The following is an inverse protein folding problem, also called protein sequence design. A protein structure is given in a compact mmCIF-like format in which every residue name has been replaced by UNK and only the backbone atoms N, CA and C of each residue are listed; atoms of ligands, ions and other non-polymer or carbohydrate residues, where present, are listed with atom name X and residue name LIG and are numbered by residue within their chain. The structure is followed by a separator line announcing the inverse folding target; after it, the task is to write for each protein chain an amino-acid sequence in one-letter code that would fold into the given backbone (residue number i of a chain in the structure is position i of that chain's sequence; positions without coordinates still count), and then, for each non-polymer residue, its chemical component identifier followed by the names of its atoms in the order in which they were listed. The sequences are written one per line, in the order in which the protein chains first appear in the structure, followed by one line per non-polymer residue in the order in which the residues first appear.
data_IF_269069664475
#
_entry.id   IF_269069664475
#
_cell.length_a   1.000
_cell.length_b   1.000
_cell.length_c   1.000
_cell.angle_alpha   90.00
_cell.angle_beta   90.00
_cell.angle_gamma   90.00
#
_symmetry.space_group_name_H-M   'P 1'
#
loop_
_entity.id
_entity.type
_entity.pdbx_description
1 polymer ?
#
# COMPACT_ATOMS: atom_id res chain seq x y z
N UNK A 1 -13.45 -4.02 59.84
CA UNK A 1 -15.10 -3.93 59.02
C UNK A 1 -15.18 -3.77 57.37
N UNK A 2 -15.22 -4.79 56.74
CA UNK A 2 -14.53 -5.07 55.25
C UNK A 2 -15.65 -3.91 54.34
N UNK A 3 -15.28 -3.13 53.46
CA UNK A 3 -15.98 -2.40 52.79
C UNK A 3 -15.58 -3.16 51.44
N UNK A 4 -16.48 -3.19 50.81
CA UNK A 4 -16.30 -3.78 49.31
C UNK A 4 -16.76 -5.29 49.20
N UNK A 5 -18.06 -5.80 50.00
CA UNK A 5 -18.98 -6.32 49.62
C UNK A 5 -20.14 -6.19 49.06
N UNK A 6 -19.52 -5.66 47.78
CA UNK A 6 -21.04 -6.05 46.28
C UNK A 6 -20.11 -5.83 45.08
N UNK A 7 -19.72 -6.59 44.62
CA UNK A 7 -18.70 -6.95 43.31
C UNK A 7 -20.34 -6.94 42.36
N UNK A 8 -21.64 -6.10 42.50
CA UNK A 8 -22.20 -5.62 41.51
C UNK A 8 -22.29 -5.15 40.26
N UNK A 9 -21.51 -5.83 39.44
CA UNK A 9 -21.19 -5.74 38.29
C UNK A 9 -22.24 -5.38 37.43
N UNK A 10 -23.12 -6.00 37.50
CA UNK A 10 -24.78 -5.12 37.55
C UNK A 10 -24.88 -3.57 37.64
N UNK A 11 -24.83 -3.51 38.86
CA UNK A 11 -25.36 -2.35 39.19
C UNK A 11 -24.38 -1.03 38.67
N UNK A 12 -23.63 -1.86 38.36
CA UNK A 12 -22.58 -0.28 37.66
C UNK A 12 -22.71 -0.65 36.45
N UNK A 13 -22.72 -1.70 35.20
CA UNK A 13 -23.47 -2.05 34.17
C UNK A 13 -24.45 -0.89 34.05
N UNK A 14 -25.57 -0.92 34.86
CA UNK A 14 -26.67 -0.17 34.23
C UNK A 14 -26.72 1.32 34.58
N UNK A 15 -26.01 1.92 36.13
CA UNK A 15 -25.24 2.92 36.03
C UNK A 15 -24.72 3.56 35.24
N UNK A 16 -23.27 3.17 33.96
CA UNK A 16 -23.06 2.83 33.25
C UNK A 16 -23.88 3.92 32.05
N UNK A 17 -24.67 2.75 32.02
CA UNK A 17 -25.59 3.03 31.00
C UNK A 17 -26.73 3.90 31.08
N UNK A 18 -27.17 4.13 32.07
CA UNK A 18 -27.54 5.80 32.63
C UNK A 18 -26.99 7.46 32.53
N UNK A 19 -25.47 7.09 32.86
CA UNK A 19 -24.92 8.38 33.10
C UNK A 19 -24.45 8.40 31.76
N UNK A 20 -23.98 8.16 30.76
CA UNK A 20 -23.36 7.80 29.22
C UNK A 20 -24.51 7.44 27.91
N UNK A 21 -25.75 6.82 28.38
CA UNK A 21 -26.24 6.70 27.50
C UNK A 21 -25.82 4.89 27.22
N UNK A 22 -27.18 4.17 26.33
CA UNK A 22 -26.37 2.88 25.87
C UNK A 22 -25.78 3.77 24.03
N UNK A 23 -24.81 3.38 24.01
CA UNK A 23 -24.02 3.71 22.11
C UNK A 23 -25.28 3.03 21.44
N UNK A 24 -26.15 3.65 20.81
CA UNK A 24 -27.27 3.09 20.14
C UNK A 24 -26.32 2.06 18.67
N UNK A 25 -26.19 0.97 18.91
CA UNK A 25 -25.11 -0.28 17.50
C UNK A 25 -25.77 0.54 16.35
N UNK A 26 -26.94 1.46 16.09
CA UNK A 26 -27.23 2.25 14.83
C UNK A 26 -25.86 3.07 14.60
N UNK A 27 -25.31 4.13 15.56
CA UNK A 27 -24.59 5.02 15.39
C UNK A 27 -23.22 4.91 15.05
N UNK A 28 -22.61 3.68 15.13
CA UNK A 28 -21.36 3.62 14.50
C UNK A 28 -21.28 3.18 12.95
N UNK A 29 -22.01 2.26 12.34
CA UNK A 29 -21.81 2.28 10.87
C UNK A 29 -23.67 1.73 10.64
N UNK A 30 -23.96 2.14 9.39
CA UNK A 30 -24.95 2.16 8.63
C UNK A 30 -24.40 1.16 7.57
N UNK A 31 -25.62 0.43 6.51
CA UNK A 31 -25.37 -0.36 5.18
C UNK A 31 -24.85 0.82 3.97
N UNK A 32 -25.16 2.26 4.05
CA UNK A 32 -24.03 2.91 3.65
C UNK A 32 -22.33 2.90 4.01
N UNK A 33 -22.25 2.31 4.89
CA UNK A 33 -20.83 2.86 5.36
C UNK A 33 -20.22 1.58 4.82
N UNK A 34 -20.34 0.37 4.14
CA UNK A 34 -19.84 -0.40 3.40
C UNK A 34 -19.12 0.01 2.47
N UNK A 35 -19.64 0.64 1.85
CA UNK A 35 -19.11 1.08 0.28
C UNK A 35 -18.45 2.56 0.35
N UNK A 36 -18.89 3.50 1.45
CA UNK A 36 -18.53 4.76 1.32
C UNK A 36 -16.79 4.90 1.43
N UNK A 37 -16.27 3.77 2.37
CA UNK A 37 -14.58 3.99 2.63
C UNK A 37 -13.60 4.05 1.11
N UNK A 38 -14.75 2.84 -0.07
CA UNK A 38 -14.07 2.13 -1.12
C UNK A 38 -14.49 3.56 -1.93
N UNK A 39 -15.47 4.16 -2.33
CA UNK A 39 -16.41 4.98 -2.97
C UNK A 39 -14.91 6.37 -2.83
N UNK A 40 -14.54 7.14 -1.44
CA UNK A 40 -13.99 7.96 -1.05
C UNK A 40 -12.48 7.48 -1.48
N UNK A 41 -12.19 6.23 -1.31
CA UNK A 41 -10.86 6.40 -1.86
C UNK A 41 -10.69 5.95 -4.03
N UNK A 42 -11.94 5.71 -4.00
CA UNK A 42 -11.99 5.78 -5.89
C UNK A 42 -11.80 7.42 -6.17
N UNK A 43 -12.84 8.32 -5.43
CA UNK A 43 -12.72 9.30 -5.75
C UNK A 43 -11.50 10.50 -5.68
N UNK A 44 -10.50 9.98 -4.40
CA UNK A 44 -9.01 10.45 -4.43
C UNK A 44 -7.83 9.91 -5.44
N UNK A 45 -8.20 9.20 -6.22
CA UNK A 45 -7.08 8.57 -7.63
C UNK A 45 -7.15 6.73 -7.15
N UNK A 46 -7.49 6.32 -6.52
CA UNK A 46 -7.60 5.02 -6.09
C UNK A 46 -6.56 4.38 -5.34
N UNK A 47 -6.64 3.59 -4.90
CA UNK A 47 -5.55 2.58 -4.07
C UNK A 47 -4.23 2.19 -4.99
N UNK A 48 -3.23 2.72 -4.57
CA UNK A 48 -1.77 2.32 -5.27
C UNK A 48 -0.92 1.76 -4.54
N UNK A 49 -0.94 1.47 -3.34
CA UNK A 49 0.13 0.72 -2.73
C UNK A 49 -0.38 -0.28 -1.53
N UNK A 50 -0.07 -1.04 -1.35
CA UNK A 50 0.20 -2.14 -0.15
C UNK A 50 -0.69 -1.61 0.80
N UNK A 51 0.50 -0.48 1.79
CA UNK A 51 -0.23 -0.05 2.81
C UNK A 51 -1.57 0.60 3.15
N UNK A 52 -2.23 1.33 1.84
CA UNK A 52 -3.66 2.06 1.90
C UNK A 52 -4.68 0.50 1.63
N UNK A 53 -3.61 -0.68 0.55
CA UNK A 53 -4.66 -1.61 0.25
C UNK A 53 -4.93 -2.05 1.89
N UNK A 54 -3.90 -2.71 2.48
CA UNK A 54 -4.16 -3.18 3.87
C UNK A 54 -5.04 -2.17 5.41
N UNK A 55 -4.91 -0.74 4.95
CA UNK A 55 -5.86 -0.19 6.00
C UNK A 55 -7.25 -0.06 5.55
N UNK A 56 -7.55 0.01 3.97
CA UNK A 56 -8.56 0.15 3.73
C UNK A 56 -9.85 -1.52 3.70
N UNK A 57 -8.68 -2.73 3.38
CA UNK A 57 -9.29 -3.70 3.83
C UNK A 57 -9.90 -3.87 4.79
N UNK A 58 -8.55 -3.20 6.14
CA UNK A 58 -9.01 -3.69 7.51
C UNK A 58 -10.22 -2.43 8.13
N UNK A 59 -10.55 -1.46 6.93
CA UNK A 59 -11.39 -0.80 7.59
C UNK A 59 -13.01 -1.48 7.56
N UNK A 60 -12.84 -1.58 5.74
CA UNK A 60 -14.09 -3.13 5.03
C UNK A 60 -14.69 -3.68 6.45
N UNK A 61 -13.62 -4.82 6.69
CA UNK A 61 -13.79 -5.39 7.26
C UNK A 61 -14.13 -5.25 8.46
N UNK A 62 -14.13 -4.61 9.17
CA UNK A 62 -14.31 -3.92 10.76
C UNK A 62 -15.50 -3.73 10.44
N UNK A 63 -16.18 -2.82 9.45
CA UNK A 63 -17.13 -2.40 9.10
C UNK A 63 -18.26 -3.65 8.89
N UNK A 64 -17.98 -4.55 8.10
CA UNK A 64 -18.59 -5.64 7.65
C UNK A 64 -19.04 -6.54 9.13
N UNK A 65 -17.85 -6.52 10.05
CA UNK A 65 -17.64 -7.52 11.49
C UNK A 65 -18.75 -7.21 12.36
N UNK A 66 -18.50 -5.42 11.78
CA UNK A 66 -19.52 -4.87 12.96
C UNK A 66 -21.16 -5.03 13.27
N UNK A 67 -21.59 -4.93 11.28
CA UNK A 67 -22.72 -5.47 10.35
C UNK A 67 -23.11 -6.54 11.31
N UNK A 68 -22.67 -7.41 10.88
CA UNK A 68 -22.64 -9.13 11.37
C UNK A 68 -22.68 -8.91 13.04
N UNK A 69 -22.05 -8.86 13.68
CA UNK A 69 -21.94 -8.64 15.14
C UNK A 69 -23.61 -8.27 15.64
N UNK A 70 -23.93 -6.69 14.98
CA UNK A 70 -25.42 -6.57 15.36
C UNK A 70 -26.21 -6.81 14.51
N UNK A 71 -26.13 -8.06 13.63
CA UNK A 71 -27.29 -8.90 13.01
C UNK A 71 -27.93 -7.72 12.02
N UNK A 72 -27.17 -6.45 11.49
CA UNK A 72 -27.71 -5.52 10.41
C UNK A 72 -27.56 -6.29 8.84
N UNK A 73 -26.56 -7.25 9.34
CA UNK A 73 -26.73 -8.24 7.85
C UNK A 73 -26.56 -9.71 8.10
N UNK A 74 -27.20 -10.47 7.40
CA UNK A 74 -27.32 -12.03 7.81
C UNK A 74 -26.30 -12.91 6.69
N UNK A 75 -26.66 -12.11 5.35
CA UNK A 75 -25.79 -12.68 4.05
C UNK A 75 -24.92 -12.21 4.40
N UNK A 76 -23.14 -13.20 3.60
CA UNK A 76 -21.77 -12.55 3.13
C UNK A 76 -22.54 -11.61 1.88
N UNK A 77 -22.76 -10.49 2.21
CA UNK A 77 -22.91 -9.56 0.51
C UNK A 77 -21.53 -9.10 0.05
N UNK A 78 -21.76 -9.78 -1.58
CA UNK A 78 -20.12 -9.38 -2.29
C UNK A 78 -19.80 -8.28 -2.65
N UNK A 79 -19.17 -7.95 -2.38
CA UNK A 79 -18.48 -6.69 -2.60
C UNK A 79 -17.14 -6.48 -3.20
N UNK A 80 -16.94 -7.57 -4.20
CA UNK A 80 -15.56 -7.86 -5.11
C UNK A 80 -15.32 -6.81 -5.95
N UNK A 81 -16.59 -6.39 -6.39
CA UNK A 81 -16.57 -4.98 -7.82
C UNK A 81 -16.01 -4.06 -7.16
N UNK A 82 -16.88 -3.50 -5.87
CA UNK A 82 -16.78 -2.55 -5.36
C UNK A 82 -14.91 -2.23 -4.81
N UNK A 83 -14.42 -3.76 -4.34
CA UNK A 83 -13.28 -3.26 -3.64
C UNK A 83 -12.26 -3.47 -4.58
N UNK A 84 -12.69 -3.93 -5.82
CA UNK A 84 -11.43 -4.21 -7.29
C UNK A 84 -11.89 -2.62 -7.82
N UNK A 85 -12.84 -1.88 -8.34
CA UNK A 85 -13.64 -0.32 -8.22
C UNK A 85 -12.54 0.65 -7.65
N UNK A 86 -12.27 0.05 -6.71
CA UNK A 86 -11.73 1.26 -5.76
C UNK A 86 -10.08 0.96 -5.59
N UNK A 87 -9.16 0.55 -6.37
CA UNK A 87 -8.15 0.59 -6.65
C UNK A 87 -7.77 1.31 -7.96
N UNK A 88 -6.54 1.72 -8.18
CA UNK A 88 -5.81 2.71 -9.48
C UNK A 88 -6.25 1.99 -10.84
N UNK A 89 -6.09 2.65 -11.60
CA UNK A 89 -6.71 2.01 -12.75
C UNK A 89 -5.30 1.17 -13.35
N UNK A 90 -4.20 1.35 -12.98
CA UNK A 90 -3.04 0.76 -13.66
C UNK A 90 -3.51 -0.41 -12.76
N UNK A 91 -3.48 -0.58 -11.48
CA UNK A 91 -3.77 -2.04 -10.41
C UNK A 91 -4.78 -2.59 -11.00
N UNK A 92 -5.68 -2.32 -11.29
CA UNK A 92 -6.70 -3.16 -12.21
C UNK A 92 -6.57 -3.63 -13.19
N UNK A 93 -5.72 -2.87 -14.29
CA UNK A 93 -5.30 -3.41 -15.49
C UNK A 93 -4.41 -4.31 -15.49
N UNK A 94 -3.24 -4.59 -14.21
CA UNK A 94 -2.32 -5.44 -13.98
C UNK A 94 -3.31 -6.40 -13.75
N UNK A 95 -4.25 -6.48 -12.50
CA UNK A 95 -4.93 -7.73 -12.32
C UNK A 95 -5.91 -8.18 -12.85
N UNK A 96 -6.43 -7.41 -13.87
CA UNK A 96 -7.18 -8.58 -14.92
C UNK A 96 -6.29 -8.94 -15.26
N UNK A 97 -5.32 -8.17 -16.33
CA UNK A 97 -4.18 -9.10 -17.08
C UNK A 97 -4.10 -10.54 -16.77
N UNK A 98 -3.51 -10.53 -15.18
CA UNK A 98 -3.10 -11.66 -14.07
C UNK A 98 -3.83 -12.50 -14.26
N UNK A 99 -5.25 -12.28 -14.01
CA UNK A 99 -6.17 -13.34 -13.69
C UNK A 99 -6.82 -13.82 -14.83
N UNK A 100 -6.77 -12.81 -15.91
CA UNK A 100 -7.24 -13.53 -17.62
C UNK A 100 -6.21 -14.73 -17.82
N UNK A 101 -5.25 -14.34 -17.58
CA UNK A 101 -3.82 -15.02 -18.08
C UNK A 101 -4.08 -16.38 -17.10
N UNK A 102 -4.32 -16.28 -16.10
CA UNK A 102 -4.26 -17.44 -14.75
C UNK A 102 -5.75 -18.65 -15.30
N UNK A 103 -6.55 -17.72 -15.88
CA UNK A 103 -8.00 -18.20 -16.15
C UNK A 103 -8.77 -18.71 -14.77
N UNK A 104 -8.53 -17.44 -13.75
CA UNK A 104 -9.29 -16.99 -12.79
C UNK A 104 -10.22 -16.63 -12.97
N UNK A 105 -11.18 -15.92 -14.17
CA UNK A 105 -12.20 -15.68 -14.07
C UNK A 105 -12.67 -16.44 -14.88
N UNK A 106 -14.11 -16.68 -14.23
CA UNK A 106 -15.27 -17.82 -15.11
C UNK A 106 -15.94 -16.67 -16.13
N UNK A 107 -15.93 -16.76 -17.53
CA UNK A 107 -17.25 -16.36 -18.60
C UNK A 107 -18.30 -16.90 -18.40
N UNK A 108 -18.99 -15.94 -18.19
CA UNK A 108 -19.78 -16.15 -17.79
C UNK A 108 -20.93 -15.55 -19.09
N UNK A 109 -22.31 -16.62 -19.11
CA UNK A 109 -23.36 -16.89 -20.26
C UNK A 109 -23.72 -16.08 -20.99
N UNK A 110 -24.00 -14.25 -20.32
CA UNK A 110 -23.53 -13.08 -21.30
C UNK A 110 -22.51 -12.11 -21.89
N UNK A 111 -21.18 -13.02 -22.31
CA UNK A 111 -20.28 -12.77 -22.43
C UNK A 111 -19.11 -12.14 -21.63
N UNK A 112 -19.62 -11.35 -20.48
CA UNK A 112 -19.11 -11.39 -19.41
C UNK A 112 -18.18 -11.57 -18.51
N UNK A 113 -17.29 -11.63 -17.79
CA UNK A 113 -16.57 -12.27 -16.77
C UNK A 113 -16.71 -12.33 -15.18
N UNK A 114 -16.97 -13.60 -14.51
CA UNK A 114 -17.30 -13.32 -13.13
C UNK A 114 -15.91 -13.27 -12.10
N UNK A 115 -16.62 -12.17 -11.68
CA UNK A 115 -15.00 -11.72 -10.64
C UNK A 115 -14.97 -13.29 -9.32
N UNK A 116 -13.64 -13.72 -9.10
CA UNK A 116 -13.59 -14.76 -7.91
C UNK A 116 -13.87 -14.25 -7.00
N UNK A 117 -13.60 -15.06 -6.04
CA UNK A 117 -14.39 -14.94 -4.58
C UNK A 117 -13.46 -13.90 -4.62
N UNK A 118 -13.09 -13.28 -2.67
CA UNK A 118 -12.88 -12.48 -2.03
C UNK A 118 -11.26 -12.63 -1.35
N UNK A 119 -11.27 -13.98 -1.23
CA UNK A 119 -10.10 -14.69 -0.94
C UNK A 119 -8.97 -14.92 -2.09
N UNK A 120 -9.72 -14.87 -3.15
CA UNK A 120 -8.38 -15.18 -4.13
C UNK A 120 -8.05 -14.14 -4.85
N UNK A 121 -9.12 -12.81 -4.67
CA UNK A 121 -9.10 -11.43 -5.33
C UNK A 121 -8.11 -10.70 -4.67
N UNK A 122 -8.02 -10.99 -3.07
CA UNK A 122 -6.99 -10.96 -2.14
C UNK A 122 -5.54 -11.07 -2.52
N UNK A 123 -5.57 -12.34 -2.83
CA UNK A 123 -4.12 -13.24 -3.21
C UNK A 123 -3.81 -12.27 -4.30
N UNK A 124 -4.52 -12.13 -5.24
CA UNK A 124 -4.00 -11.20 -7.03
C UNK A 124 -3.51 -9.71 -6.24
N UNK A 125 -4.38 -9.34 -5.62
CA UNK A 125 -4.31 -7.48 -5.24
C UNK A 125 -2.89 -7.73 -4.43
N UNK A 126 -2.19 -8.63 -3.67
CA UNK A 126 -1.49 -8.57 -2.60
C UNK A 126 0.34 -9.32 -3.09
N UNK A 127 -0.03 -10.05 -4.49
CA UNK A 127 0.90 -10.58 -5.19
C UNK A 127 1.34 -9.20 -6.28
N UNK A 128 0.70 -8.70 -7.42
CA UNK A 128 0.03 -7.32 -7.86
C UNK A 128 1.21 -6.25 -7.21
N UNK A 129 1.17 -5.98 -5.84
CA UNK A 129 1.49 -5.13 -5.00
C UNK A 129 3.17 -5.67 -4.49
N UNK A 130 3.26 -6.58 -4.29
CA UNK A 130 4.54 -7.48 -4.05
C UNK A 130 4.76 -7.22 -5.50
N UNK A 131 4.96 -7.59 -6.30
CA UNK A 131 5.63 -7.66 -7.73
C UNK A 131 6.26 -5.96 -8.17
N UNK A 132 5.24 -5.07 -7.87
CA UNK A 132 5.83 -3.41 -8.63
C UNK A 132 6.62 -3.09 -7.36
N UNK A 133 6.75 -3.68 -5.87
CA UNK A 133 7.26 -3.60 -4.95
C UNK A 133 9.22 -3.56 -5.34
N UNK A 134 8.98 -5.15 -5.50
CA UNK A 134 10.41 -5.61 -6.41
C UNK A 134 10.92 -5.12 -7.56
N UNK A 135 10.06 -4.57 -8.52
CA UNK A 135 10.80 -4.06 -9.82
C UNK A 135 11.05 -2.18 -9.29
N UNK A 136 10.72 -1.52 -8.66
CA UNK A 136 10.43 -0.94 -7.62
C UNK A 136 12.17 -0.78 -6.93
N UNK A 137 12.36 -1.74 -6.27
CA UNK A 137 13.69 -1.76 -5.89
C UNK A 137 14.86 -2.54 -6.51
N UNK A 138 14.29 -3.08 -7.68
CA UNK A 138 15.62 -3.58 -8.59
C UNK A 138 15.86 -2.01 -9.47
N UNK A 139 15.01 -1.41 -9.90
CA UNK A 139 15.16 -0.06 -10.43
C UNK A 139 16.71 0.77 -9.45
N UNK A 140 15.94 1.32 -8.55
CA UNK A 140 16.62 1.49 -7.21
C UNK A 140 18.10 1.24 -7.00
N UNK A 141 18.05 -0.41 -7.10
CA UNK A 141 19.35 -0.61 -7.21
C UNK A 141 20.75 -0.56 -8.40
N UNK A 142 19.93 -0.51 -9.52
CA UNK A 142 20.33 -0.51 -11.13
C UNK A 142 20.76 1.02 -10.83
N UNK A 143 19.91 1.98 -10.45
CA UNK A 143 20.13 3.30 -10.89
C UNK A 143 21.45 3.81 -9.57
N UNK A 144 21.34 3.32 -8.62
CA UNK A 144 22.51 3.27 -7.09
C UNK A 144 23.85 2.67 -7.95
N UNK A 145 23.69 1.72 -8.97
CA UNK A 145 25.01 1.17 -9.70
C UNK A 145 25.52 1.73 -10.43
N UNK A 146 24.86 2.68 -11.42
CA UNK A 146 25.18 3.27 -12.79
C UNK A 146 25.42 5.24 -11.73
N UNK A 147 24.88 5.22 -10.74
CA UNK A 147 25.16 6.67 -10.06
C UNK A 147 27.31 6.28 -9.39
N UNK A 148 27.09 5.58 -8.73
CA UNK A 148 28.54 4.91 -8.71
C UNK A 148 29.71 4.49 -9.75
N UNK A 149 29.01 4.11 -11.01
CA UNK A 149 30.23 4.11 -12.37
C UNK A 149 29.91 5.78 -12.76
N UNK A 150 29.28 5.94 -12.61
CA UNK A 150 29.17 7.84 -13.10
C UNK A 150 30.34 8.38 -12.40
N UNK A 151 29.92 8.30 -10.89
CA UNK A 151 31.14 8.93 -10.11
C UNK A 151 32.48 8.59 -10.48
N UNK A 152 32.82 7.12 -10.31
CA UNK A 152 34.02 6.86 -10.44
C UNK A 152 34.94 7.10 -11.73
N UNK A 153 34.29 7.34 -12.97
CA UNK A 153 34.34 7.54 -14.20
C UNK A 153 34.80 9.41 -13.94
N UNK A 154 34.17 9.98 -13.13
CA UNK A 154 34.22 11.61 -13.31
C UNK A 154 35.67 11.71 -11.82
N UNK A 155 35.48 10.94 -11.16
CA UNK A 155 36.89 10.94 -10.22
C UNK A 155 38.27 10.66 -11.46
N UNK A 156 37.85 9.50 -11.81
CA UNK A 156 39.24 9.25 -12.88
C UNK A 156 39.26 10.33 -14.08
N UNK A 157 38.79 11.12 -14.55
CA UNK A 157 38.69 12.31 -15.50
C UNK A 157 39.28 13.32 -14.67
N UNK A 158 38.65 14.03 -13.60
CA UNK A 158 39.38 14.57 -12.74
C UNK A 158 40.86 14.78 -12.46
N UNK A 159 41.39 13.38 -12.29
CA UNK A 159 42.95 12.77 -11.60
C UNK A 159 43.46 12.94 -12.51
N UNK A 160 42.87 12.36 -14.16
CA UNK A 160 43.73 12.73 -15.57
C UNK A 160 44.02 14.07 -15.52
N UNK A 161 43.08 15.11 -15.67
CA UNK A 161 43.01 16.41 -15.85
C UNK A 161 43.64 17.43 -15.15
N UNK A 162 43.86 17.13 -13.49
CA UNK A 162 45.06 17.43 -12.79
C UNK A 162 46.75 17.09 -13.02
N UNK A 163 46.77 16.00 -13.82
CA UNK A 163 47.89 15.29 -14.34
C UNK A 163 48.28 15.86 -15.47
N UNK A 164 47.41 16.34 -16.20
CA UNK A 164 48.10 17.09 -17.27
C UNK A 164 48.36 18.36 -16.75
N UNK A 165 47.48 19.03 -16.20
CA UNK A 165 47.60 20.74 -15.81
C UNK A 165 49.15 20.25 -14.82
N UNK A 166 50.20 19.56 -13.94
CA UNK A 166 50.95 18.91 -13.07
C UNK A 166 52.21 19.34 -14.42
N UNK A 167 51.74 18.29 -15.21
CA UNK A 167 53.09 18.65 -16.19
C UNK A 167 53.31 19.41 -17.00
N UNK A 168 52.11 20.18 -17.82
CA UNK A 168 52.04 21.28 -18.35
C UNK A 168 52.77 22.48 -17.20
N UNK A 169 52.84 22.79 -16.07
CA UNK A 169 53.34 23.87 -15.44
C UNK A 169 54.81 23.25 -15.33
N UNK A 170 55.10 21.95 -15.22
CA UNK A 170 56.43 21.55 -14.75
C UNK A 170 57.10 22.20 -16.34
N UNK A 171 56.77 21.88 -17.24
CA UNK A 171 57.49 22.22 -18.60
C UNK A 171 57.39 23.78 -18.81
N UNK A 172 56.85 24.39 -18.60
CA UNK A 172 56.92 26.35 -18.14
C UNK A 172 57.81 26.69 -17.49
N UNK A 173 58.36 25.86 -16.51
CA UNK A 173 59.38 26.25 -15.72
C UNK A 173 60.71 25.14 -16.02
N UNK A 174 61.90 25.53 -16.49
CA UNK A 174 62.67 25.04 -16.95
C UNK A 174 63.87 25.40 -15.98
N UNK A 175 64.52 24.32 -14.83
CA UNK A 175 65.17 24.16 -13.78
C UNK A 175 66.77 25.09 -14.65
N UNK A 176 67.01 26.06 -13.56
CA UNK A 176 68.34 27.19 -14.20
C UNK A 176 69.61 26.05 -14.09
N UNK A 177 69.73 25.85 -15.61
CA UNK A 177 71.68 24.99 -15.97
C UNK A 177 72.64 25.68 -15.12
N UNK A 178 72.91 25.30 -13.58
CA UNK A 178 73.91 25.63 -13.05
C UNK A 178 75.12 25.00 -13.83
N UNK A 179 76.25 26.45 -14.14
CA UNK A 179 76.93 26.21 -15.05
C UNK A 179 78.21 26.21 -13.68
N UNK A 180 79.23 24.92 -13.84
CA UNK A 180 80.37 25.68 -13.27
C UNK A 180 81.62 26.06 -14.10
#
# INVERSE_FOLDING_TARGET
MPRYETDNWQQLKLDMKRRWGTVSPESRYNLSSITQPLTNIQQEGGIRNMTQYKRSIGEYESIINYLKRYKYIQVDINHNQEILASLSSSVQESIYKEMTNVKAMVQALYGGYIIPRLEILKLYIEQDFKAEFLIQQKKFSQAKSQEKKARFEEESWEADLKQIKDLTQKNQNPQPQEHQ
#
